data_IF_968722387169
#
_entry.id   IF_968722387169
#
_cell.length_a   1.000
_cell.length_b   1.000
_cell.length_c   1.000
_cell.angle_alpha   90.00
_cell.angle_beta   90.00
_cell.angle_gamma   90.00
#
_symmetry.space_group_name_H-M   'P 1'
#
loop_
_entity.id
_entity.type
_entity.pdbx_description
1 polymer ?
#
# COMPACT_ATOMS: atom_id res chain seq x y z
N UNK A 1 -11.86 17.27 -11.63
CA UNK A 1 -11.70 17.27 -12.88
C UNK A 1 -13.16 16.94 -13.22
N UNK A 2 -13.19 15.24 -12.89
CA UNK A 2 -14.34 14.43 -13.42
C UNK A 2 -15.36 14.87 -12.82
N UNK A 3 -15.70 15.04 -11.01
CA UNK A 3 -16.69 15.53 -10.53
C UNK A 3 -17.34 16.65 -11.54
N UNK A 4 -16.43 17.57 -11.73
CA UNK A 4 -17.16 18.95 -12.47
C UNK A 4 -17.97 18.57 -13.96
N UNK A 5 -17.16 17.70 -14.76
CA UNK A 5 -17.88 17.23 -15.76
C UNK A 5 -19.25 16.80 -15.43
N UNK A 6 -19.52 15.76 -14.23
CA UNK A 6 -20.57 15.16 -13.66
C UNK A 6 -21.52 16.15 -14.06
N UNK A 7 -21.20 17.27 -13.01
CA UNK A 7 -21.98 18.41 -12.66
C UNK A 7 -22.63 18.90 -13.93
N UNK A 8 -21.69 19.30 -14.67
CA UNK A 8 -21.86 20.20 -15.95
C UNK A 8 -22.85 19.39 -17.09
N UNK A 9 -23.19 18.06 -16.58
CA UNK A 9 -23.66 17.28 -16.95
C UNK A 9 -22.91 17.00 -19.00
N UNK A 10 -21.73 17.42 -19.02
CA UNK A 10 -20.73 17.07 -20.27
C UNK A 10 -20.49 15.61 -20.63
N UNK A 11 -20.46 14.84 -19.23
CA UNK A 11 -20.06 13.28 -19.50
C UNK A 11 -20.89 12.67 -18.70
N UNK A 12 -21.64 11.87 -18.85
CA UNK A 12 -22.58 10.58 -18.08
C UNK A 12 -21.74 9.81 -17.31
N UNK A 13 -22.13 9.84 -15.96
CA UNK A 13 -21.35 8.79 -15.09
C UNK A 13 -21.24 7.00 -15.66
N UNK A 14 -22.48 6.75 -16.39
CA UNK A 14 -22.46 5.59 -17.00
C UNK A 14 -21.51 5.54 -18.74
N UNK A 15 -20.94 6.41 -18.90
CA UNK A 15 -20.40 6.61 -20.27
C UNK A 15 -19.34 5.65 -20.38
N UNK A 16 -18.69 4.99 -20.75
CA UNK A 16 -17.19 4.36 -21.35
C UNK A 16 -16.56 5.33 -20.78
N UNK A 17 -16.16 6.43 -21.50
CA UNK A 17 -15.39 7.30 -21.55
C UNK A 17 -15.12 8.02 -19.96
N UNK A 18 -16.18 8.47 -18.95
CA UNK A 18 -16.10 8.00 -17.69
C UNK A 18 -15.15 7.20 -17.25
N UNK A 19 -15.77 6.42 -17.54
CA UNK A 19 -14.91 4.63 -16.67
C UNK A 19 -13.30 5.01 -16.84
N UNK A 20 -12.92 5.36 -18.06
CA UNK A 20 -11.74 4.90 -18.54
C UNK A 20 -10.92 6.55 -18.15
N UNK A 21 -11.33 7.28 -17.50
CA UNK A 21 -10.75 8.69 -17.22
C UNK A 21 -10.82 8.66 -15.44
N UNK A 22 -12.20 7.77 -15.34
CA UNK A 22 -11.60 7.39 -13.63
C UNK A 22 -10.28 6.55 -13.53
N UNK A 23 -10.23 5.87 -14.19
CA UNK A 23 -9.34 4.60 -13.75
C UNK A 23 -8.21 5.43 -14.03
N UNK A 24 -8.03 5.88 -15.31
CA UNK A 24 -6.55 6.72 -15.11
C UNK A 24 -6.45 8.11 -14.05
N UNK A 25 -7.29 8.76 -13.39
CA UNK A 25 -7.11 9.17 -12.43
C UNK A 25 -6.58 8.40 -11.35
N UNK A 26 -7.20 7.35 -11.22
CA UNK A 26 -7.14 6.42 -9.59
C UNK A 26 -5.90 5.86 -9.68
N UNK A 27 -5.31 5.37 -11.28
CA UNK A 27 -3.70 4.25 -11.45
C UNK A 27 -3.20 4.69 -10.14
N UNK A 28 -2.73 6.20 -10.66
CA UNK A 28 -1.70 6.91 -9.82
C UNK A 28 -1.51 6.24 -8.28
N UNK A 29 -2.72 6.35 -7.65
CA UNK A 29 -3.17 6.67 -5.91
C UNK A 29 -2.95 4.80 -5.80
N UNK A 30 -3.68 4.03 -6.61
CA UNK A 30 -3.54 3.35 -6.36
C UNK A 30 -2.38 1.77 -6.56
N UNK A 31 -1.41 2.13 -7.08
CA UNK A 31 -0.35 1.99 -7.43
C UNK A 31 0.86 2.64 -6.78
N UNK A 32 0.24 3.49 -5.61
CA UNK A 32 1.26 4.28 -4.91
C UNK A 32 1.79 3.59 -4.44
N UNK A 33 1.51 2.06 -3.37
CA UNK A 33 2.61 1.39 -2.65
C UNK A 33 4.04 0.88 -3.46
N UNK A 34 3.61 0.45 -4.89
CA UNK A 34 4.33 0.15 -5.56
C UNK A 34 5.67 1.24 -5.98
N UNK A 35 4.76 2.41 -6.06
CA UNK A 35 5.70 3.64 -6.45
C UNK A 35 6.87 3.81 -5.13
N UNK A 36 6.39 4.00 -3.90
CA UNK A 36 6.86 4.13 -2.55
C UNK A 36 8.07 2.71 -2.35
N UNK A 37 8.00 1.10 -2.63
CA UNK A 37 8.25 0.13 -2.57
C UNK A 37 9.75 0.53 -3.24
N UNK A 38 9.45 0.97 -5.21
CA UNK A 38 10.86 1.44 -5.45
C UNK A 38 11.84 2.29 -4.80
N UNK A 39 11.24 3.26 -4.53
CA UNK A 39 11.85 4.28 -3.79
C UNK A 39 12.57 4.01 -2.36
N UNK A 40 11.78 3.15 -1.45
CA UNK A 40 12.49 2.80 -0.50
C UNK A 40 13.45 2.04 -0.44
N UNK A 41 13.46 0.73 -1.44
CA UNK A 41 14.65 0.13 -1.51
C UNK A 41 15.43 0.54 -2.07
N UNK A 42 15.32 1.71 -2.97
CA UNK A 42 16.66 2.62 -3.14
C UNK A 42 17.37 3.01 -2.01
N UNK A 43 16.54 3.71 -1.35
CA UNK A 43 16.85 4.39 -0.07
C UNK A 43 17.49 3.32 0.91
N UNK A 44 16.91 1.93 1.41
CA UNK A 44 17.84 1.20 2.19
C UNK A 44 18.70 -0.10 1.55
N UNK A 45 18.39 0.12 0.39
CA UNK A 45 19.70 -0.90 -0.83
C UNK A 45 19.51 -2.43 -0.67
N UNK A 46 18.34 -2.64 -1.11
CA UNK A 46 17.48 -4.00 -1.20
C UNK A 46 16.92 -3.80 -2.58
N UNK A 47 17.04 -5.04 -3.28
CA UNK A 47 16.52 -5.17 -4.25
C UNK A 47 15.13 -5.09 -4.29
N UNK A 48 15.20 -3.75 -5.91
CA UNK A 48 14.13 -3.22 -6.16
C UNK A 48 12.99 -4.02 -6.79
N UNK A 49 13.33 -4.97 -7.52
CA UNK A 49 12.19 -6.27 -7.62
C UNK A 49 11.54 -6.62 -7.03
N UNK A 50 12.44 -7.65 -5.80
CA UNK A 50 11.65 -8.15 -4.89
C UNK A 50 11.00 -7.04 -4.19
N UNK A 51 11.57 -6.21 -3.54
CA UNK A 51 10.38 -5.40 -2.89
C UNK A 51 9.17 -4.81 -3.86
N UNK A 52 9.04 -4.73 -5.14
CA UNK A 52 8.19 -4.09 -5.65
C UNK A 52 7.26 -5.57 -5.71
N UNK A 53 7.54 -6.92 -5.88
CA UNK A 53 7.02 -8.01 -5.69
C UNK A 53 6.07 -8.11 -4.03
N UNK A 54 6.94 -8.33 -3.59
CA UNK A 54 6.51 -7.87 -1.98
C UNK A 54 5.96 -7.56 -1.61
N UNK A 55 5.54 -6.24 -1.62
CA UNK A 55 4.54 -4.97 -1.95
C UNK A 55 3.16 -5.30 -2.49
N UNK A 56 3.57 -5.81 -4.00
CA UNK A 56 2.42 -6.34 -4.93
C UNK A 56 1.89 -7.32 -4.25
N UNK A 57 1.94 -8.31 -3.33
CA UNK A 57 0.89 -8.83 -2.09
C UNK A 57 -0.23 -8.16 -2.14
N UNK A 58 0.04 -7.03 -1.57
CA UNK A 58 -0.97 -6.76 -0.90
C UNK A 58 -2.26 -5.89 -2.02
N UNK A 59 -1.76 -5.73 -3.07
CA UNK A 59 -2.19 -5.18 -4.38
C UNK A 59 -3.22 -6.19 -4.97
N UNK A 60 -2.53 -7.83 -4.72
CA UNK A 60 -3.12 -8.67 -5.77
C UNK A 60 -4.86 -9.24 -5.57
N UNK A 61 -5.30 -9.08 -6.78
CA UNK A 61 -6.53 -9.13 -6.80
C UNK A 61 -7.11 -10.04 -6.20
N UNK A 62 -6.85 -11.22 -6.20
CA UNK A 62 -7.26 -12.35 -5.08
C UNK A 62 -7.20 -12.08 -3.92
N UNK A 63 -6.03 -11.20 -3.36
CA UNK A 63 -5.60 -10.83 -2.10
C UNK A 63 -7.33 -9.77 -1.40
N UNK A 64 -7.92 -9.00 -2.26
CA UNK A 64 -8.55 -8.00 -2.11
C UNK A 64 -10.15 -8.54 -2.14
N UNK A 65 -10.08 -9.58 -3.21
CA UNK A 65 -11.35 -10.44 -3.52
C UNK A 65 -11.36 -10.97 -2.14
N UNK A 66 -10.71 -11.88 -1.48
CA UNK A 66 -10.60 -12.39 -0.48
C UNK A 66 -11.15 -12.19 0.84
N UNK A 67 -10.63 -10.65 0.97
CA UNK A 67 -10.69 -9.35 1.83
C UNK A 67 -12.23 -9.36 1.63
N UNK A 68 -12.57 -9.02 0.77
CA UNK A 68 -13.93 -8.40 0.07
C UNK A 68 -15.28 -9.44 0.61
N UNK A 69 -14.46 -10.79 0.78
CA UNK A 69 -15.72 -12.09 1.17
C UNK A 69 -16.25 -12.10 2.35
N UNK A 70 -15.22 -11.19 3.14
CA UNK A 70 -15.16 -11.52 4.68
C UNK A 70 -14.91 -12.28 5.41
N UNK A 71 -14.31 -13.63 4.62
CA UNK A 71 -14.21 -15.16 4.89
C UNK A 71 -12.87 -14.74 5.87
N UNK A 72 -12.55 -15.30 7.05
CA UNK A 72 -11.05 -15.34 7.85
C UNK A 72 -10.38 -16.01 7.34
N UNK A 73 -9.01 -15.13 6.82
CA UNK A 73 -7.81 -15.45 5.98
C UNK A 73 -7.00 -15.70 7.14
N UNK A 74 -6.47 -17.06 7.10
CA UNK A 74 -5.37 -17.32 7.85
C UNK A 74 -4.54 -18.38 7.16
N UNK A 75 -3.17 -18.20 7.34
CA UNK A 75 -1.46 -18.72 7.07
C UNK A 75 -1.34 -19.04 8.50
N UNK A 76 -0.58 -20.77 7.86
CA UNK A 76 -0.46 -21.87 8.50
C UNK A 76 -1.31 -21.73 10.49
N UNK A 77 -2.55 -21.01 10.24
CA UNK A 77 -3.00 -21.16 11.57
C UNK A 77 -2.73 -19.44 12.36
N UNK A 78 -2.36 -18.72 11.31
CA UNK A 78 -2.32 -17.37 12.00
C UNK A 78 -2.75 -16.54 11.62
N UNK A 79 -4.10 -15.87 12.02
CA UNK A 79 -5.36 -15.58 11.56
C UNK A 79 -4.32 -13.84 10.71
N UNK A 80 -4.88 -13.43 9.36
CA UNK A 80 -4.73 -12.28 8.68
C UNK A 80 -5.51 -11.37 8.80
N UNK A 81 -5.44 -9.84 9.23
CA UNK A 81 -6.28 -9.05 8.88
C UNK A 81 -6.62 -8.83 7.35
N UNK A 82 -8.05 -8.72 7.10
CA UNK A 82 -8.47 -8.55 5.83
C UNK A 82 -8.63 -7.32 6.17
N UNK A 83 -7.82 -6.45 5.36
CA UNK A 83 -7.65 -4.85 4.84
C UNK A 83 -7.40 -4.40 3.66
N UNK A 84 -7.96 -3.66 3.16
CA UNK A 84 -7.54 -3.60 1.63
C UNK A 84 -6.32 -2.28 1.95
N UNK A 85 -4.87 -2.56 1.26
CA UNK A 85 -3.93 -2.36 1.54
C UNK A 85 -3.89 -1.28 0.51
N UNK A 86 -4.72 -1.44 -0.95
CA UNK A 86 -4.60 -0.23 -2.04
C UNK A 86 -4.15 1.08 -1.78
N UNK A 87 -3.59 1.97 -1.94
CA UNK A 87 -3.41 3.35 -1.73
C UNK A 87 -2.67 3.21 -0.36
N UNK A 88 -2.44 2.40 0.40
CA UNK A 88 -1.58 2.25 1.92
C UNK A 88 -0.25 2.70 1.76
N UNK A 89 0.24 3.58 2.44
CA UNK A 89 1.57 4.62 2.36
C UNK A 89 2.39 3.46 3.63
N UNK A 90 1.73 3.35 4.56
CA UNK A 90 2.25 2.80 5.85
C UNK A 90 3.06 1.60 5.75
N UNK A 91 2.32 0.82 5.36
CA UNK A 91 2.20 -0.92 5.25
C UNK A 91 3.53 -1.21 4.13
N UNK A 92 3.60 -0.26 3.19
CA UNK A 92 4.57 -0.50 1.79
C UNK A 92 6.14 -0.28 2.15
N UNK A 93 5.88 0.76 3.20
CA UNK A 93 7.06 1.24 3.97
C UNK A 93 7.85 0.17 4.71
N UNK A 94 6.89 0.10 5.61
CA UNK A 94 7.37 -0.81 6.54
C UNK A 94 7.79 -2.14 6.12
N UNK A 95 7.42 -2.64 5.17
CA UNK A 95 7.56 -3.90 5.03
C UNK A 95 8.90 -3.95 3.45
N UNK A 96 9.12 -2.90 2.87
CA UNK A 96 10.38 -2.57 2.18
C UNK A 96 11.73 -2.54 3.74
N UNK A 97 11.17 -1.82 4.61
CA UNK A 97 12.24 -1.82 5.53
C UNK A 97 12.29 -3.18 6.41
N UNK A 98 11.42 -3.68 6.75
CA UNK A 98 12.06 -5.42 7.27
C UNK A 98 12.79 -6.22 6.56
N UNK A 99 12.14 -5.99 4.84
CA UNK A 99 12.41 -7.09 4.15
C UNK A 99 14.45 -6.44 4.04
N UNK A 100 14.71 -5.15 4.35
CA UNK A 100 16.31 -4.77 4.44
C UNK A 100 16.95 -5.58 5.33
N UNK A 101 16.37 -6.01 6.46
CA UNK A 101 16.43 -6.84 7.25
C UNK A 101 16.62 -8.39 6.49
N UNK A 102 16.03 -8.68 5.89
CA UNK A 102 15.61 -10.32 6.10
C UNK A 102 16.62 -10.98 4.74
N UNK A 103 16.64 -9.24 3.98
CA UNK A 103 17.82 -9.72 2.76
C UNK A 103 19.15 -9.93 3.26
N UNK A 104 19.34 -9.05 3.99
CA UNK A 104 21.04 -8.91 4.74
C UNK A 104 21.21 -10.43 5.13
N UNK A 105 20.35 -11.06 5.86
CA UNK A 105 20.55 -12.02 6.28
C UNK A 105 20.36 -13.29 5.70
N UNK A 106 19.91 -13.30 4.53
CA UNK A 106 19.52 -14.42 3.95
C UNK A 106 20.76 -14.10 3.07
N UNK A 107 21.22 -13.16 2.73
CA UNK A 107 22.64 -12.78 1.83
C UNK A 107 23.68 -13.75 2.60
N UNK A 108 23.82 -13.39 3.85
CA UNK A 108 25.03 -14.50 4.93
C UNK A 108 24.71 -15.77 4.18
N UNK A 109 23.82 -15.96 4.53
CA UNK A 109 23.05 -17.91 4.57
C UNK A 109 23.53 -18.33 3.26
N UNK A 110 23.10 -17.91 2.22
CA UNK A 110 23.56 -17.78 0.49
C UNK A 110 25.02 -18.49 0.29
N UNK A 111 25.02 -19.63 -0.51
CA UNK A 111 26.04 -19.28 -0.92
C UNK A 111 26.48 -18.44 -2.35
N UNK A 112 28.06 -17.98 -2.82
CA UNK A 112 27.94 -17.11 -4.03
C UNK A 112 27.44 -17.72 -5.32
N UNK A 113 27.18 -19.43 -5.52
CA UNK A 113 26.72 -19.95 -6.59
C UNK A 113 25.46 -19.48 -6.87
N UNK A 114 24.65 -20.06 -5.67
CA UNK A 114 23.21 -19.91 -5.77
C UNK A 114 22.43 -18.64 -5.33
N UNK A 115 23.25 -17.81 -4.83
CA UNK A 115 22.58 -16.32 -4.96
C UNK A 115 21.05 -15.85 -5.93
N UNK A 116 22.08 -15.84 -6.72
CA UNK A 116 21.43 -15.11 -7.68
C UNK A 116 19.82 -15.88 -8.29
N UNK A 117 19.80 -17.39 -7.57
CA UNK A 117 18.06 -17.62 -7.81
C UNK A 117 17.71 -18.21 -6.50
N UNK A 118 18.55 -18.43 -5.08
CA UNK A 118 17.52 -18.54 -3.68
C UNK A 118 17.38 -17.54 -3.30
N UNK A 119 18.45 -16.70 -3.71
CA UNK A 119 17.83 -15.25 -2.48
C UNK A 119 17.01 -14.11 -3.23
N UNK A 120 16.21 -14.19 -4.19
CA UNK A 120 15.03 -13.51 -4.21
C UNK A 120 13.81 -14.03 -3.92
N UNK A 121 14.12 -15.51 -3.83
CA UNK A 121 12.99 -16.72 -3.80
C UNK A 121 12.98 -17.01 -2.73
N UNK A 122 13.71 -16.49 -1.48
CA UNK A 122 13.65 -17.10 0.13
C UNK A 122 13.18 -15.54 0.58
N UNK A 123 14.01 -14.76 -0.09
CA UNK A 123 13.21 -13.05 0.43
C UNK A 123 11.96 -12.84 0.25
N UNK A 124 11.65 -13.29 -0.77
CA UNK A 124 9.86 -13.31 -1.09
C UNK A 124 9.20 -14.28 -0.23
N UNK A 125 9.44 -15.64 -0.40
CA UNK A 125 9.01 -16.50 0.52
C UNK A 125 8.66 -15.95 2.32
N UNK A 126 9.63 -15.43 2.46
CA UNK A 126 9.73 -14.72 4.07
C UNK A 126 8.91 -13.96 4.38
N UNK A 127 9.66 -12.92 3.36
CA UNK A 127 8.77 -11.23 3.36
C UNK A 127 7.45 -11.30 3.26
N UNK A 128 6.50 -12.31 2.45
CA UNK A 128 5.38 -12.09 2.29
C UNK A 128 4.05 -12.56 3.29
N UNK A 129 4.81 -13.56 3.62
CA UNK A 129 3.90 -13.69 5.09
C UNK A 129 3.77 -13.05 6.18
N UNK A 130 4.94 -12.57 6.50
CA UNK A 130 5.68 -11.75 7.68
C UNK A 130 4.92 -10.33 7.43
N UNK A 131 4.71 -9.61 5.90
CA UNK A 131 4.38 -8.46 5.51
C UNK A 131 2.84 -8.68 5.66
N UNK A 132 2.06 -9.43 5.55
CA UNK A 132 0.65 -10.11 5.87
C UNK A 132 0.53 -9.93 7.50
N UNK A 133 0.80 -10.68 8.22
CA UNK A 133 0.95 -11.17 9.61
C UNK A 133 1.15 -10.17 10.29
N UNK A 134 2.40 -9.58 10.00
CA UNK A 134 3.01 -8.82 11.23
C UNK A 134 2.67 -7.16 10.83
N UNK A 135 3.06 -6.89 9.17
CA UNK A 135 3.26 -5.17 8.44
C UNK A 135 1.43 -4.67 8.90
N UNK A 136 0.82 -5.83 7.68
CA UNK A 136 -0.49 -5.29 7.73
C UNK A 136 -1.14 -4.72 8.60
N UNK A 137 -1.02 -5.79 10.22
CA UNK A 137 -1.95 -5.21 11.30
C UNK A 137 -1.15 -3.75 11.78
N UNK A 138 -0.01 -3.66 12.15
CA UNK A 138 0.71 -2.53 12.15
C UNK A 138 0.37 -1.42 11.52
N UNK A 139 0.20 -1.33 10.14
CA UNK A 139 -0.08 -0.49 9.26
C UNK A 139 -1.43 0.13 9.52
N UNK A 140 -2.48 -0.79 9.49
CA UNK A 140 -3.52 -0.49 9.54
C UNK A 140 -3.46 0.51 11.05
N UNK A 141 -2.98 -0.25 12.48
CA UNK A 141 -2.93 0.42 13.46
C UNK A 141 -2.67 1.56 13.46
N UNK A 142 -1.62 2.10 12.64
CA UNK A 142 -1.25 3.51 12.75
C UNK A 142 -1.48 4.16 11.63
N UNK A 143 -1.89 4.06 10.98
CA UNK A 143 -3.23 4.61 9.90
C UNK A 143 -4.43 4.80 11.03
N UNK A 144 -5.06 3.98 11.55
CA UNK A 144 -6.07 4.27 12.05
C UNK A 144 -6.34 5.57 13.01
N UNK A 145 -4.53 5.22 14.06
CA UNK A 145 -4.28 6.35 15.07
C UNK A 145 -3.94 7.42 14.23
N UNK A 146 -3.11 7.79 13.05
CA UNK A 146 -3.54 9.01 12.40
C UNK A 146 -4.49 9.23 11.90
N UNK A 147 -5.50 8.66 11.37
CA UNK A 147 -6.94 9.18 11.43
C UNK A 147 -7.63 10.04 12.39
N UNK A 148 -7.47 9.02 13.60
CA UNK A 148 -7.61 9.39 15.18
C UNK A 148 -7.57 10.85 15.60
N UNK A 149 -5.95 11.19 15.29
CA UNK A 149 -5.65 12.38 15.85
C UNK A 149 -6.17 13.42 14.73
N UNK A 150 -6.32 13.10 13.34
CA UNK A 150 -6.87 14.49 12.13
C UNK A 150 -8.08 14.34 13.24
N UNK A 151 -9.22 13.64 12.84
CA UNK A 151 -10.53 13.91 13.61
C UNK A 151 -10.42 14.55 14.67
N UNK A 152 -10.14 14.15 15.73
CA UNK A 152 -9.57 15.18 16.86
C UNK A 152 -9.39 16.56 17.02
N UNK A 153 -8.47 16.52 15.80
CA UNK A 153 -8.11 18.06 15.39
C UNK A 153 -9.46 18.77 14.85
N UNK A 154 -9.73 17.93 13.80
CA UNK A 154 -11.06 18.47 13.12
C UNK A 154 -12.27 18.97 14.03
N UNK A 155 -12.43 17.80 15.26
CA UNK A 155 -13.86 18.20 16.05
C UNK A 155 -13.27 19.86 16.89
N UNK A 156 -11.89 20.02 17.08
CA UNK A 156 -11.72 20.74 18.21
C UNK A 156 -11.09 22.44 17.14
N UNK A 157 -10.95 22.18 16.16
CA UNK A 157 -10.15 23.52 15.35
C UNK A 157 -10.76 23.18 13.67
N UNK A 158 -11.85 22.72 13.30
CA UNK A 158 -12.27 22.51 12.44
C UNK A 158 -12.91 23.87 11.67
N UNK A 159 -13.15 25.10 12.33
CA UNK A 159 -13.36 26.13 11.56
C UNK A 159 -11.74 26.59 11.04
N UNK A 160 -10.70 26.41 11.61
CA UNK A 160 -9.09 27.00 11.85
C UNK A 160 -8.60 25.82 10.73
N UNK A 161 -9.38 24.75 10.56
CA UNK A 161 -8.56 23.78 9.50
C UNK A 161 -9.23 23.51 8.46
N UNK A 162 -10.15 24.09 8.22
CA UNK A 162 -10.88 23.70 7.30
C UNK A 162 -10.44 25.77 6.18
N UNK A 163 -10.06 26.77 7.14
CA UNK A 163 -9.87 27.77 6.57
C UNK A 163 -8.05 28.33 5.82
N UNK A 164 -7.54 27.20 6.86
CA UNK A 164 -5.76 26.54 6.77
C UNK A 164 -5.40 25.51 5.27
N UNK A 165 -6.67 24.92 5.32
CA UNK A 165 -6.81 23.88 3.94
C UNK A 165 -7.47 24.76 2.63
N UNK A 166 -7.76 25.27 2.84
CA UNK A 166 -8.69 26.38 1.80
C UNK A 166 -7.73 27.24 1.48
N UNK A 167 -6.71 27.73 2.46
CA UNK A 167 -5.93 28.78 1.81
C UNK A 167 -4.47 27.65 1.64
N UNK A 168 -4.77 26.74 1.65
CA UNK A 168 -3.21 25.83 1.29
C UNK A 168 -3.54 25.13 -0.09
N UNK A 169 -4.35 25.33 -0.56
CA UNK A 169 -4.94 24.83 -1.93
C UNK A 169 -5.29 26.23 -2.25
N UNK A 170 -4.17 26.67 -3.24
CA UNK A 170 -3.93 27.82 -4.46
C UNK A 170 -4.32 26.84 -5.49
N UNK A 171 -5.88 27.56 -5.95
CA UNK A 171 -6.08 27.27 -7.08
C UNK A 171 -6.33 25.81 -7.99
#
# INVERSE_FOLDING_TARGET
>A
ILSLCTTFNWLSSNSSTYRVLDIIGDVAFYFMPIILAINAAKKFNVNTSIAVIVVGVFLHPNFSAWVSSGDPISFIGVPIQGVIYAASVIPALLTVWMMSYIEKFIDKLTPSMLKTILNPTLVLLISAPIALIVIGPIGNFLGEGLASIINLLQGRLGFIMVCLLAAAMPF
#
